data_IF_066557945065
#
_entry.id   IF_066557945065
#
_cell.length_a   1.000
_cell.length_b   1.000
_cell.length_c   1.000
_cell.angle_alpha   90.00
_cell.angle_beta   90.00
_cell.angle_gamma   90.00
#
_symmetry.space_group_name_H-M   'P 1'
#
loop_
_entity.id
_entity.type
_entity.pdbx_description
1 polymer ?
#
# COMPACT_ATOMS: atom_id res chain seq x y z
N UNK A 1 -2.37 36.26 6.77
CA UNK A 1 -3.47 35.86 5.35
C UNK A 1 -2.53 35.14 4.52
N UNK A 2 -2.61 33.78 4.45
CA UNK A 2 -1.61 33.20 3.68
C UNK A 2 -2.01 33.54 2.08
N UNK A 3 -0.89 34.22 1.49
CA UNK A 3 -1.07 33.80 -0.39
C UNK A 3 -1.24 32.31 -1.13
N UNK A 4 -2.41 32.48 -1.63
CA UNK A 4 -2.29 30.90 -2.51
C UNK A 4 -1.91 31.28 -3.55
N UNK A 5 -0.39 30.61 -3.97
CA UNK A 5 0.24 30.61 -5.58
C UNK A 5 0.42 28.91 -6.09
N UNK A 6 -1.20 29.12 -6.99
CA UNK A 6 -0.51 28.18 -7.70
C UNK A 6 0.41 27.93 -8.63
N UNK A 7 0.89 28.77 -9.21
CA UNK A 7 2.36 28.74 -10.20
C UNK A 7 3.48 28.09 -9.53
N UNK A 8 3.49 28.04 -8.13
CA UNK A 8 4.70 27.50 -6.98
C UNK A 8 4.33 25.97 -7.21
N UNK A 9 2.87 25.46 -6.72
CA UNK A 9 2.69 24.62 -6.94
C UNK A 9 2.97 23.26 -7.54
N UNK A 10 2.86 24.37 -9.26
CA UNK A 10 2.89 23.39 -10.78
C UNK A 10 4.30 22.87 -10.81
N UNK A 11 5.17 23.71 -10.13
CA UNK A 11 6.72 23.90 -10.48
C UNK A 11 7.29 23.28 -9.60
N UNK A 12 6.44 22.16 -9.05
CA UNK A 12 7.27 20.64 -8.24
C UNK A 12 7.87 19.63 -9.29
N UNK A 13 9.11 19.69 -8.49
CA UNK A 13 9.92 18.19 -9.86
C UNK A 13 10.66 17.10 -8.97
N UNK A 14 11.31 16.16 -9.31
CA UNK A 14 12.42 15.35 -8.65
C UNK A 14 13.98 16.45 -8.74
N UNK A 15 14.16 15.99 -7.83
CA UNK A 15 15.79 16.79 -7.90
C UNK A 15 16.73 15.74 -8.91
N UNK A 16 17.63 16.48 -9.37
CA UNK A 16 18.85 15.70 -10.15
C UNK A 16 19.26 14.37 -9.52
N UNK A 17 19.29 14.14 -8.34
CA UNK A 17 19.69 12.87 -7.40
C UNK A 17 18.62 11.90 -7.20
N UNK A 18 17.05 12.11 -7.61
CA UNK A 18 15.99 11.28 -7.40
C UNK A 18 15.71 10.96 -6.27
N UNK A 19 16.12 12.06 -4.48
CA UNK A 19 15.45 11.62 -3.78
C UNK A 19 15.00 12.52 -2.74
N UNK A 20 14.34 13.84 -3.57
CA UNK A 20 13.90 15.11 -2.80
C UNK A 20 12.79 15.58 -4.12
N UNK A 21 11.65 15.98 -3.80
CA UNK A 21 10.80 16.56 -4.15
C UNK A 21 10.98 18.22 -4.02
N UNK A 22 11.27 18.84 -5.41
CA UNK A 22 11.94 20.51 -4.55
C UNK A 22 10.33 21.42 -5.48
N UNK A 23 10.21 21.96 -4.61
CA UNK A 23 9.46 23.30 -5.06
C UNK A 23 9.74 24.74 -5.67
N UNK A 24 10.61 24.84 -4.69
CA UNK A 24 12.06 25.90 -4.67
C UNK A 24 13.07 25.98 -4.24
N UNK A 25 13.92 26.70 -4.17
CA UNK A 25 15.46 26.28 -3.44
C UNK A 25 15.09 27.16 -1.91
N UNK A 26 14.21 27.34 -1.15
CA UNK A 26 13.64 28.01 -0.35
C UNK A 26 12.69 26.74 1.07
N UNK A 27 12.16 26.10 0.05
CA UNK A 27 11.43 25.35 0.41
C UNK A 27 11.14 23.81 0.00
N UNK A 28 12.17 23.18 0.64
CA UNK A 28 12.14 21.94 0.92
C UNK A 28 11.15 21.19 1.45
N UNK A 29 10.44 20.69 1.30
CA UNK A 29 9.82 19.15 2.02
C UNK A 29 10.12 18.01 1.86
N UNK A 30 10.72 17.78 2.97
CA UNK A 30 11.73 16.25 3.46
C UNK A 30 10.40 15.30 2.90
N UNK A 31 10.52 14.48 1.70
CA UNK A 31 9.99 13.01 1.22
C UNK A 31 9.26 12.34 3.02
N UNK A 32 10.00 12.42 3.66
CA UNK A 32 9.30 11.78 4.89
C UNK A 32 7.90 11.99 5.42
N UNK A 33 7.99 13.85 5.55
CA UNK A 33 7.53 14.61 5.96
C UNK A 33 5.91 14.48 5.16
N UNK A 34 5.86 14.13 3.86
CA UNK A 34 5.01 13.58 2.88
C UNK A 34 4.54 12.79 3.32
N UNK A 35 5.39 11.80 3.52
CA UNK A 35 4.86 10.09 3.81
C UNK A 35 3.83 10.52 5.29
N UNK A 36 4.60 10.98 6.27
CA UNK A 36 4.12 11.24 7.50
C UNK A 36 2.57 11.58 7.49
N UNK A 37 2.23 12.76 6.84
CA UNK A 37 1.26 14.00 6.92
C UNK A 37 0.25 13.47 5.52
N UNK A 38 0.95 12.92 4.59
CA UNK A 38 -0.38 12.45 4.12
C UNK A 38 -1.42 11.37 4.48
N UNK A 39 -2.22 11.79 3.39
CA UNK A 39 -3.74 11.44 3.58
C UNK A 39 -3.85 10.29 2.88
N UNK A 40 -4.28 8.79 2.74
CA UNK A 40 -4.69 7.78 2.38
C UNK A 40 -6.01 7.82 1.61
N UNK A 41 -5.48 8.04 0.00
CA UNK A 41 -6.80 8.01 -0.91
C UNK A 41 -7.13 7.03 -1.18
N UNK A 42 -8.86 7.17 -1.32
CA UNK A 42 -9.45 5.66 -1.75
C UNK A 42 -9.02 5.33 -3.08
N UNK A 43 -8.12 4.61 -3.34
CA UNK A 43 -8.09 3.82 -4.76
C UNK A 43 -8.66 2.43 -5.54
N UNK A 44 -9.49 2.66 -6.59
CA UNK A 44 -9.52 1.20 -6.80
C UNK A 44 -9.13 -0.12 -6.82
N UNK A 45 -7.67 -0.02 -6.20
CA UNK A 45 -6.99 -1.31 -5.91
C UNK A 45 -7.15 -1.32 -4.51
N UNK A 46 -7.97 -0.65 -3.30
CA UNK A 46 -7.77 -0.83 -2.00
C UNK A 46 -8.02 -2.09 -1.73
N UNK A 47 -9.40 -2.79 -2.57
CA UNK A 47 -9.68 -3.67 -2.49
C UNK A 47 -9.40 -5.31 -2.59
N UNK A 48 -8.06 -4.92 -3.14
CA UNK A 48 -7.52 -6.03 -4.04
C UNK A 48 -6.20 -6.39 -2.85
N UNK A 49 -5.67 -7.75 -2.84
CA UNK A 49 -4.75 -8.41 -1.94
C UNK A 49 -3.98 -9.16 -2.73
N UNK A 50 -2.57 -9.62 -3.08
CA UNK A 50 -2.20 -10.16 -3.41
C UNK A 50 -2.21 -11.61 -2.73
N UNK A 51 -1.80 -12.66 -3.38
CA UNK A 51 -1.79 -13.82 -2.35
C UNK A 51 -1.22 -13.76 -1.08
N UNK A 52 0.16 -13.35 -1.06
CA UNK A 52 1.22 -13.03 0.35
C UNK A 52 0.72 -12.22 1.41
N UNK A 53 -0.09 -10.92 0.92
CA UNK A 53 -0.97 -10.53 1.85
C UNK A 53 -2.54 -10.71 2.35
N UNK A 54 -3.09 -11.98 1.76
CA UNK A 54 -4.02 -12.41 1.88
C UNK A 54 -4.01 -13.76 2.90
N UNK A 55 -2.80 -14.43 2.96
CA UNK A 55 -2.51 -15.51 3.63
C UNK A 55 -1.67 -14.84 4.98
N UNK A 56 -1.33 -13.82 4.95
CA UNK A 56 -0.46 -13.11 6.10
C UNK A 56 -1.81 -12.66 6.97
N UNK A 57 -2.73 -11.97 6.46
CA UNK A 57 -3.88 -11.63 7.24
C UNK A 57 -4.98 -12.59 7.60
N UNK A 58 -5.16 -13.66 7.05
CA UNK A 58 -5.87 -14.83 7.48
C UNK A 58 -5.75 -15.97 8.39
N UNK A 59 -4.05 -15.90 8.11
CA UNK A 59 -2.99 -17.32 8.79
C UNK A 59 -3.31 -18.46 8.18
N UNK A 60 -3.88 -17.79 6.87
CA UNK A 60 -3.93 -18.96 5.62
C UNK A 60 -2.52 -19.44 4.95
N UNK A 61 -2.31 -20.68 4.12
CA UNK A 61 -1.43 -21.09 3.15
C UNK A 61 -1.67 -20.75 1.67
N UNK A 62 -0.79 -20.23 1.00
CA UNK A 62 -0.66 -20.20 -0.33
C UNK A 62 -1.52 -21.47 -1.23
N UNK A 63 -1.31 -22.52 -0.87
CA UNK A 63 -1.61 -23.48 -1.52
C UNK A 63 -2.94 -24.22 -0.99
N UNK A 64 -3.91 -23.20 0.23
CA UNK A 64 -5.28 -23.40 0.20
C UNK A 64 -6.33 -22.45 -0.52
N UNK A 65 -5.50 -20.87 -0.94
CA UNK A 65 -6.08 -20.27 -1.67
C UNK A 65 -6.13 -20.64 -3.19
N UNK A 66 -4.64 -21.69 -3.63
CA UNK A 66 -5.37 -22.51 -5.22
C UNK A 66 -6.04 -23.42 -4.93
N UNK A 67 -6.42 -24.21 -4.25
CA UNK A 67 -7.32 -25.33 -3.88
C UNK A 67 -8.69 -24.54 -3.85
N UNK A 68 -8.76 -23.49 -3.26
CA UNK A 68 -10.21 -22.60 -3.31
C UNK A 68 -10.57 -21.94 -4.49
N UNK A 69 -9.49 -21.91 -5.45
CA UNK A 69 -9.47 -21.69 -6.99
C UNK A 69 -10.21 -23.14 -7.18
N UNK A 70 -9.49 -24.09 -7.71
CA UNK A 70 -9.45 -25.20 -7.80
C UNK A 70 -10.67 -25.92 -7.83
N UNK A 71 -11.41 -25.60 -6.46
CA UNK A 71 -12.93 -26.26 -5.79
C UNK A 71 -13.84 -24.80 -6.15
N UNK A 72 -13.64 -23.92 -7.06
CA UNK A 72 -14.76 -23.03 -7.56
C UNK A 72 -15.33 -22.38 -6.38
N UNK A 73 -14.38 -22.23 -5.13
CA UNK A 73 -14.86 -21.10 -3.57
C UNK A 73 -14.26 -19.78 -4.44
N UNK A 74 -13.32 -19.78 -5.18
CA UNK A 74 -13.06 -18.54 -5.48
C UNK A 74 -13.33 -18.36 -6.89
N UNK A 75 -13.51 -17.58 -7.70
CA UNK A 75 -14.00 -17.72 -8.92
C UNK A 75 -12.85 -16.79 -10.03
N UNK A 76 -12.52 -17.47 -10.81
CA UNK A 76 -11.32 -16.52 -11.26
C UNK A 76 -12.13 -15.22 -12.46
N UNK A 77 -11.52 -14.47 -12.30
CA UNK A 77 -12.44 -13.29 -13.31
C UNK A 77 -13.34 -11.95 -12.52
N UNK A 78 -13.43 -12.83 -10.97
CA UNK A 78 -14.68 -12.09 -10.69
C UNK A 78 -14.28 -11.59 -9.39
N UNK A 79 -13.65 -12.81 -8.44
CA UNK A 79 -12.91 -12.29 -7.07
C UNK A 79 -11.44 -12.70 -6.96
N UNK A 80 -10.69 -13.60 -8.14
CA UNK A 80 -9.36 -13.56 -8.34
C UNK A 80 -8.63 -12.91 -9.96
N UNK A 81 -7.50 -13.02 -10.07
CA UNK A 81 -7.11 -13.22 -11.61
C UNK A 81 -5.45 -13.06 -11.07
N UNK A 82 -5.18 -14.16 -11.66
CA UNK A 82 -3.33 -14.19 -12.45
C UNK A 82 -2.76 -13.04 -13.09
N UNK A 83 -1.75 -12.68 -12.48
CA UNK A 83 -1.07 -11.43 -13.20
C UNK A 83 0.45 -11.92 -12.97
N UNK A 84 0.97 -12.26 -14.02
CA UNK A 84 2.68 -12.85 -14.09
C UNK A 84 2.68 -14.06 -13.24
N UNK A 85 3.90 -14.12 -12.41
CA UNK A 85 3.84 -15.48 -11.35
C UNK A 85 2.92 -15.02 -9.73
N UNK A 86 2.22 -14.00 -10.09
CA UNK A 86 1.42 -13.61 -8.55
C UNK A 86 -0.48 -13.81 -8.62
N UNK A 87 -0.99 -13.44 -7.90
CA UNK A 87 -2.44 -13.96 -7.14
C UNK A 87 -2.69 -13.19 -7.02
N UNK A 88 -4.13 -12.23 -7.49
CA UNK A 88 -4.30 -11.55 -6.90
C UNK A 88 -5.78 -11.49 -6.78
N UNK A 89 -6.25 -11.08 -5.20
CA UNK A 89 -7.84 -11.80 -4.75
C UNK A 89 -8.73 -10.64 -4.18
N UNK A 90 -9.81 -10.25 -4.59
CA UNK A 90 -10.40 -9.17 -3.64
C UNK A 90 -10.67 -9.42 -1.88
N UNK A 91 -10.54 -7.99 -1.53
CA UNK A 91 -10.80 -8.43 0.12
C UNK A 91 -12.06 -8.90 0.12
N UNK A 92 -12.91 -8.60 -0.72
CA UNK A 92 -15.17 -8.80 -0.21
C UNK A 92 -14.74 -10.44 -0.76
N UNK A 93 -13.95 -11.25 -1.28
CA UNK A 93 -14.46 -12.77 -1.74
C UNK A 93 -12.96 -13.21 -0.29
N UNK A 94 -12.29 -13.07 0.08
CA UNK A 94 -11.39 -12.86 1.10
C UNK A 94 -12.77 -13.10 2.53
N UNK A 95 -13.42 -11.84 2.86
CA UNK A 95 -14.61 -11.82 3.70
C UNK A 95 -15.78 -12.93 3.82
N UNK A 96 -16.23 -12.20 2.33
CA UNK A 96 -17.14 -14.00 2.20
C UNK A 96 -16.47 -15.40 2.34
N UNK A 97 -15.44 -15.75 2.12
CA UNK A 97 -15.29 -17.08 2.31
C UNK A 97 -14.28 -17.82 3.34
N UNK A 98 -14.11 -16.81 4.26
CA UNK A 98 -13.05 -16.80 5.17
C UNK A 98 -13.40 -15.86 6.34
N UNK A 99 -14.17 -14.86 6.43
CA UNK A 99 -14.83 -14.14 7.51
C UNK A 99 -13.45 -12.98 7.66
N UNK A 100 -13.48 -12.87 8.87
CA UNK A 100 -12.91 -11.17 9.31
C UNK A 100 -11.03 -12.02 9.26
N UNK A 101 -9.88 -11.33 8.75
CA UNK A 101 -8.95 -11.34 8.82
C UNK A 101 -8.70 -11.45 10.37
N UNK A 102 -7.08 -12.48 10.71
CA UNK A 102 -6.86 -12.41 11.92
C UNK A 102 -5.87 -11.17 12.35
N UNK A 103 -5.26 -10.65 11.70
CA UNK A 103 -4.40 -9.48 11.43
C UNK A 103 -4.91 -8.47 11.11
N UNK A 104 -5.39 -7.23 11.63
CA UNK A 104 -6.35 -6.04 11.58
C UNK A 104 -5.42 -5.31 10.08
N UNK A 105 -6.03 -4.84 8.89
CA UNK A 105 -5.43 -4.06 7.77
C UNK A 105 -4.38 -3.26 8.11
N UNK A 106 -4.22 -2.30 9.04
CA UNK A 106 -3.48 -1.44 9.29
C UNK A 106 -1.70 -1.85 9.92
N UNK A 107 -1.95 -2.85 10.58
CA UNK A 107 -0.60 -3.50 11.37
C UNK A 107 0.61 -3.47 10.51
N UNK A 108 0.60 -3.69 9.23
CA UNK A 108 1.73 -3.91 8.01
C UNK A 108 1.77 -3.09 7.53
N UNK A 109 0.99 -1.92 6.88
CA UNK A 109 1.72 -1.33 5.93
C UNK A 109 2.35 0.23 7.02
N UNK A 110 2.22 0.21 8.13
CA UNK A 110 3.46 0.64 9.16
C UNK A 110 4.66 -0.47 8.97
N UNK A 111 5.27 -0.17 7.84
CA UNK A 111 6.18 -1.29 7.25
C UNK A 111 7.89 -0.01 7.26
N UNK A 112 8.55 -0.89 8.24
CA UNK A 112 9.93 -0.11 8.20
C UNK A 112 10.50 0.79 9.31
N UNK A 113 9.39 1.93 8.76
CA UNK A 113 10.28 2.98 9.38
C UNK A 113 10.57 3.68 11.03
N UNK A 114 9.86 2.34 11.57
CA UNK A 114 10.02 2.61 13.45
C UNK A 114 10.58 1.61 13.95
N UNK A 115 11.51 0.64 13.39
CA UNK A 115 12.44 -0.36 13.54
C UNK A 115 13.58 -0.21 13.80
N UNK A 116 14.07 0.90 12.62
CA UNK A 116 15.56 1.06 13.00
C UNK A 116 15.63 2.54 12.13
N UNK A 117 16.06 3.28 13.04
CA UNK A 117 17.42 4.35 13.16
C UNK A 117 17.29 5.12 14.17
N UNK A 118 18.47 4.62 15.04
CA UNK A 118 19.10 5.15 16.25
C UNK A 118 19.84 6.34 15.44
N UNK A 119 19.60 7.57 14.70
CA UNK A 119 20.51 8.71 14.67
C UNK A 119 20.59 9.18 16.16
N UNK A 120 21.65 9.21 17.27
CA UNK A 120 22.58 9.49 17.07
C UNK A 120 22.89 11.00 17.21
N UNK A 121 22.64 11.75 18.33
CA UNK A 121 22.87 13.04 18.60
C UNK A 121 24.45 12.81 18.81
N UNK A 122 25.41 13.82 17.43
CA UNK A 122 26.38 14.31 17.76
C UNK A 122 26.43 15.87 18.09
#
# INVERSE_FOLDING_TARGET
MFETKPEVFFSAHVDTGGYGIVWNTELDLESNELWYNGQTENSPCNNLLSFGIATSQWGLSESTLRKAISYGKLIPGRDCCKYGKQWVITKVAMLREYGQPQIPPDEKHLSAAEKEHPYSNS
#
